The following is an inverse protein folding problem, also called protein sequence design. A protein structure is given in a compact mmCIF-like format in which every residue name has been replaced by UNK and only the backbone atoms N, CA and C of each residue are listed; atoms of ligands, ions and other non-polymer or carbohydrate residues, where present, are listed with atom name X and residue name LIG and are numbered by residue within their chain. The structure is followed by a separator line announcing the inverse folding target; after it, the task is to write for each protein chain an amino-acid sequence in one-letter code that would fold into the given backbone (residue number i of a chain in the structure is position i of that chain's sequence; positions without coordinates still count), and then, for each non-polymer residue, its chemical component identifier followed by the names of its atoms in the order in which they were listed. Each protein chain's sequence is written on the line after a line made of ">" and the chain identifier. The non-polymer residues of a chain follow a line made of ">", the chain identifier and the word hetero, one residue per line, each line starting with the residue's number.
data_IF_792917463460
#
_entry.id   IF_792917463460
#
_cell.length_a   1.000
_cell.length_b   1.000
_cell.length_c   1.000
_cell.angle_alpha   90.00
_cell.angle_beta   90.00
_cell.angle_gamma   90.00
#
_symmetry.space_group_name_H-M   'P 1'
#
loop_
_entity.id
_entity.type
_entity.pdbx_description
1 polymer ?
#
# COMPACT_ATOMS: atom_id res chain seq x y z
N UNK A 1 6.41 22.21 37.60
CA UNK A 1 5.98 23.02 36.44
C UNK A 1 7.34 21.45 35.19
N UNK A 2 6.83 20.97 34.76
CA UNK A 2 7.27 20.67 33.19
C UNK A 2 6.75 21.01 32.40
N UNK A 3 8.04 21.62 31.16
CA UNK A 3 7.18 22.65 30.33
C UNK A 3 6.71 21.44 29.35
N UNK A 4 5.04 22.03 28.59
CA UNK A 4 4.81 21.29 27.47
C UNK A 4 5.52 21.29 25.96
N UNK A 5 6.29 20.23 26.11
CA UNK A 5 6.72 19.82 25.04
C UNK A 5 5.71 20.01 23.57
N UNK A 6 6.39 20.99 22.43
CA UNK A 6 5.82 21.28 21.23
C UNK A 6 6.26 20.40 20.38
N UNK A 7 5.54 18.85 20.64
CA UNK A 7 6.29 17.95 19.57
C UNK A 7 5.90 18.36 18.09
N UNK A 8 6.37 19.53 17.35
CA UNK A 8 6.55 19.92 15.87
C UNK A 8 6.95 18.30 15.80
N UNK A 9 5.76 17.27 15.12
CA UNK A 9 6.67 16.12 13.86
C UNK A 9 6.46 16.75 12.86
N UNK A 10 8.24 16.82 12.79
CA UNK A 10 8.86 17.25 11.35
C UNK A 10 7.68 17.13 10.24
N UNK A 11 6.93 17.92 9.69
CA UNK A 11 6.29 17.52 8.05
C UNK A 11 7.19 18.06 7.15
N UNK A 12 7.96 16.68 6.79
CA UNK A 12 8.79 16.78 5.78
C UNK A 12 7.90 17.35 4.15
N UNK A 13 8.53 18.67 3.61
CA UNK A 13 7.87 19.36 2.62
C UNK A 13 7.86 18.13 1.78
N UNK A 14 8.71 17.26 1.29
CA UNK A 14 8.76 16.20 0.66
C UNK A 14 7.37 15.44 0.95
N UNK A 15 6.30 15.55 1.60
CA UNK A 15 5.37 14.38 2.17
C UNK A 15 3.78 14.77 1.13
N UNK A 16 3.91 16.06 0.70
CA UNK A 16 2.88 16.74 0.22
C UNK A 16 3.26 17.21 -1.21
N UNK A 17 2.13 17.19 -2.45
CA UNK A 17 2.06 17.70 -3.70
C UNK A 17 1.04 18.43 -3.25
N UNK A 18 1.02 19.83 -4.77
CA UNK A 18 0.63 20.45 -5.04
C UNK A 18 -0.36 20.14 -6.07
N UNK A 19 -2.09 20.36 -5.99
CA UNK A 19 -2.63 19.64 -7.14
C UNK A 19 -2.99 21.22 -7.98
N UNK A 20 -3.09 20.84 -9.06
CA UNK A 20 -3.31 21.91 -10.48
C UNK A 20 -4.54 23.05 -9.84
N UNK A 21 -5.00 23.18 -8.64
CA UNK A 21 -5.84 23.98 -8.57
C UNK A 21 -4.74 24.62 -6.94
N UNK A 22 -3.60 24.24 -6.91
CA UNK A 22 -3.10 25.06 -5.68
C UNK A 22 -3.30 24.41 -4.51
N UNK A 23 -3.67 23.38 -4.25
CA UNK A 23 -4.11 22.72 -2.83
C UNK A 23 -3.25 21.73 -2.78
N UNK A 24 -2.46 21.41 -1.52
CA UNK A 24 -1.49 21.23 -0.98
C UNK A 24 -2.33 19.66 -0.42
N UNK A 25 -2.12 18.86 -1.15
CA UNK A 25 -2.63 17.42 -1.00
C UNK A 25 -1.47 16.05 -0.43
N UNK A 26 -1.51 15.50 0.20
CA UNK A 26 -1.26 14.15 0.98
C UNK A 26 -0.24 13.43 -0.09
N UNK A 27 1.02 13.11 -0.46
CA UNK A 27 1.22 11.60 -1.06
C UNK A 27 0.28 10.76 -0.81
N UNK A 28 0.59 9.33 -1.54
CA UNK A 28 -1.09 8.18 -1.17
C UNK A 28 -0.18 7.75 0.15
N UNK A 29 -1.05 7.26 0.91
CA UNK A 29 -1.03 6.61 2.25
C UNK A 29 -1.17 5.16 2.04
N UNK A 30 -0.65 4.11 2.05
CA UNK A 30 -0.83 2.72 1.78
C UNK A 30 -0.17 2.01 3.05
N UNK A 31 -1.07 0.70 2.87
CA UNK A 31 -0.08 -0.29 4.35
C UNK A 31 0.94 -0.89 3.72
N UNK A 32 1.97 -0.88 4.44
CA UNK A 32 3.58 -1.40 3.91
C UNK A 32 4.07 -1.77 4.96
N UNK A 33 4.07 -3.10 4.39
CA UNK A 33 4.14 -4.14 5.33
C UNK A 33 5.35 -5.43 5.19
N UNK A 34 5.72 -4.92 3.62
CA UNK A 34 5.95 -6.47 2.64
C UNK A 34 5.32 -7.82 3.15
N UNK A 35 6.16 -8.71 3.13
CA UNK A 35 5.47 -10.15 2.98
C UNK A 35 5.32 -10.51 4.49
N UNK A 36 4.20 -10.68 4.90
CA UNK A 36 3.73 -11.13 5.97
C UNK A 36 2.80 -12.36 6.39
N UNK A 37 2.64 -13.24 7.10
CA UNK A 37 1.58 -14.18 7.61
C UNK A 37 0.42 -13.52 7.36
N UNK A 38 -0.74 -14.42 7.00
CA UNK A 38 -1.81 -13.93 6.90
C UNK A 38 -2.69 -15.32 7.40
N UNK A 39 -4.30 -14.88 7.39
CA UNK A 39 -5.22 -15.98 8.20
C UNK A 39 -6.26 -15.82 7.31
N UNK A 40 -5.88 -14.62 5.80
CA UNK A 40 -7.47 -15.09 4.93
C UNK A 40 -7.14 -15.92 4.64
N UNK A 41 -7.95 -17.08 4.59
CA UNK A 41 -8.50 -18.17 3.64
C UNK A 41 -9.49 -18.26 3.21
N UNK A 42 -10.22 -18.62 1.88
CA UNK A 42 -11.59 -18.83 1.95
C UNK A 42 -13.02 -17.48 2.18
N UNK A 43 -12.13 -16.12 2.40
CA UNK A 43 -13.32 -15.37 2.64
C UNK A 43 -13.41 -14.32 1.19
N UNK A 44 -14.55 -14.18 1.35
CA UNK A 44 -14.44 -12.82 0.20
C UNK A 44 -14.08 -11.31 0.25
N UNK A 45 -13.83 -10.93 1.46
CA UNK A 45 -13.16 -10.34 2.02
C UNK A 45 -12.06 -10.08 2.94
N UNK A 46 -10.63 -9.72 2.90
CA UNK A 46 -9.98 -10.00 3.95
C UNK A 46 -9.37 -8.85 4.64
N UNK A 47 -9.05 -8.80 5.90
CA UNK A 47 -8.16 -7.10 6.48
C UNK A 47 -6.43 -8.39 6.18
N UNK A 48 -5.71 -7.19 5.92
CA UNK A 48 -4.31 -7.02 6.05
C UNK A 48 -3.61 -7.19 7.33
N UNK A 49 -4.22 -7.14 8.69
CA UNK A 49 -3.37 -7.20 9.22
C UNK A 49 -2.26 -6.58 9.60
N UNK A 50 -1.80 -5.69 8.86
CA UNK A 50 -0.72 -4.86 8.77
C UNK A 50 -1.32 -3.28 9.61
N UNK A 51 -0.75 -3.33 10.72
CA UNK A 51 -0.74 -1.41 11.52
C UNK A 51 0.11 -0.37 10.90
N UNK A 52 0.93 -0.79 10.18
CA UNK A 52 2.19 -0.15 9.43
C UNK A 52 1.17 0.88 8.53
N UNK A 53 1.41 2.15 8.07
CA UNK A 53 0.67 2.99 7.09
C UNK A 53 1.95 3.74 7.06
N UNK A 54 2.70 3.73 5.42
CA UNK A 54 3.50 4.51 5.30
C UNK A 54 2.95 5.57 4.44
N UNK A 55 3.89 6.78 3.92
CA UNK A 55 3.55 7.38 2.71
C UNK A 55 4.50 7.12 1.60
N UNK A 56 3.78 6.84 0.33
CA UNK A 56 4.74 6.15 -0.47
C UNK A 56 5.42 7.43 -1.16
N UNK A 57 6.52 6.93 -1.53
CA UNK A 57 8.08 7.60 -2.25
C UNK A 57 7.38 8.66 -2.94
N UNK A 58 6.82 7.99 -4.11
CA UNK A 58 6.26 8.87 -5.55
C UNK A 58 5.00 9.15 -5.72
N UNK A 59 4.81 10.47 -6.12
CA UNK A 59 3.17 10.92 -5.93
C UNK A 59 2.42 10.10 -6.74
N UNK A 60 2.88 9.56 -7.52
CA UNK A 60 1.91 8.54 -9.03
C UNK A 60 1.86 7.19 -8.04
N UNK A 61 2.57 6.65 -7.24
CA UNK A 61 2.29 5.18 -6.37
C UNK A 61 1.40 4.46 -5.98
N UNK A 62 0.41 3.26 -6.43
CA UNK A 62 -0.53 3.00 -5.80
C UNK A 62 -0.55 2.04 -4.48
N UNK A 63 -1.14 1.88 -3.90
CA UNK A 63 -1.69 0.90 -2.92
C UNK A 63 -1.17 -0.60 -3.58
N UNK A 64 -0.93 -1.77 -3.14
CA UNK A 64 -0.74 -3.35 -3.96
C UNK A 64 -0.83 -4.14 -2.52
N UNK A 65 -1.92 -4.84 -2.83
CA UNK A 65 -1.69 -6.05 -1.87
C UNK A 65 -1.63 -7.40 -2.74
N UNK A 66 -0.56 -8.11 -2.30
CA UNK A 66 -0.88 -9.25 -2.99
C UNK A 66 -0.81 -10.34 -1.77
N UNK A 67 -1.49 -11.74 -2.55
CA UNK A 67 -2.22 -12.59 -1.35
C UNK A 67 -1.54 -13.81 -2.14
N UNK A 68 -0.49 -14.48 -1.22
CA UNK A 68 -0.23 -16.04 -1.72
C UNK A 68 -0.58 -16.64 -0.67
N UNK A 69 -1.27 -18.05 -2.01
CA UNK A 69 -1.19 -19.51 -0.67
C UNK A 69 -0.70 -20.86 -1.63
N UNK A 70 0.10 -21.41 -0.69
CA UNK A 70 1.27 -22.45 -0.63
C UNK A 70 0.28 -23.40 -0.05
N UNK A 71 0.51 -24.45 0.28
CA UNK A 71 -0.05 -26.05 1.12
C UNK A 71 0.46 -26.08 2.41
N UNK A 72 1.80 -24.72 2.57
CA UNK A 72 1.62 -24.78 4.14
C UNK A 72 1.71 -23.14 4.82
N UNK A 73 1.38 -22.34 4.35
CA UNK A 73 1.41 -21.04 4.55
C UNK A 73 0.28 -19.95 3.55
N UNK A 74 -0.41 -19.03 4.48
CA UNK A 74 -0.73 -17.56 3.13
C UNK A 74 0.14 -16.61 4.06
N UNK A 75 0.43 -15.97 2.62
CA UNK A 75 0.57 -14.78 3.17
C UNK A 75 0.09 -13.35 2.27
N UNK A 76 0.71 -12.35 3.29
CA UNK A 76 -0.83 -11.03 2.36
C UNK A 76 0.59 -10.07 2.17
N UNK A 77 1.33 -9.28 1.36
CA UNK A 77 2.28 -8.50 1.00
C UNK A 77 1.28 -7.35 0.69
N UNK A 78 1.79 -6.18 1.54
CA UNK A 78 1.09 -4.99 1.34
C UNK A 78 2.30 -3.57 0.81
N UNK A 79 2.49 -3.01 0.07
CA UNK A 79 3.35 -2.30 -0.42
C UNK A 79 2.73 -0.85 -1.36
N UNK A 80 3.91 -0.01 -1.59
CA UNK A 80 3.58 1.11 -2.46
C UNK A 80 4.69 0.78 -3.71
N UNK A 81 3.45 0.91 -4.99
CA UNK A 81 4.43 0.45 -6.31
C UNK A 81 3.97 1.54 -7.01
N UNK A 82 4.82 1.75 -8.47
CA UNK A 82 4.47 2.39 -9.66
C UNK A 82 3.75 1.33 -10.64
N UNK A 83 2.38 1.75 -10.94
CA UNK A 83 1.67 1.11 -11.84
C UNK A 83 1.87 1.27 -13.31
N UNK A 84 2.67 1.82 -13.59
CA UNK A 84 3.51 1.74 -15.10
C UNK A 84 4.20 0.83 -15.01
N UNK A 85 5.06 0.17 -14.05
CA UNK A 85 5.79 -0.75 -14.01
C UNK A 85 5.54 -2.43 -13.75
N UNK A 86 5.64 -3.59 -14.53
CA UNK A 86 5.18 -4.83 -13.59
C UNK A 86 5.12 -5.21 -12.53
N UNK A 87 4.28 -5.74 -11.40
CA UNK A 87 5.02 -6.28 -9.95
C UNK A 87 4.80 -7.26 -9.83
N UNK A 88 5.52 -8.10 -9.75
CA UNK A 88 5.67 -9.60 -9.88
C UNK A 88 5.82 -10.36 -11.58
N UNK A 89 5.71 -9.63 -11.95
CA UNK A 89 5.77 -9.56 -13.69
C UNK A 89 4.70 -9.82 -14.58
N UNK A 90 3.53 -9.15 -13.42
CA UNK A 90 2.26 -8.88 -13.84
C UNK A 90 2.05 -7.27 -13.93
N UNK A 91 0.87 -6.68 -15.09
CA UNK A 91 0.18 -5.34 -15.18
C UNK A 91 -0.90 -4.97 -14.07
N UNK A 92 -0.71 -4.19 -13.05
CA UNK A 92 -1.48 -3.59 -12.37
C UNK A 92 -3.11 -3.28 -13.36
N UNK A 93 -3.70 -3.84 -13.84
CA UNK A 93 -4.98 -3.51 -14.20
C UNK A 93 -5.65 -2.80 -13.68
N UNK A 94 -5.76 -2.58 -12.16
CA UNK A 94 -6.59 -2.07 -11.24
C UNK A 94 -6.61 -0.84 -10.29
N UNK A 95 -5.20 -0.33 -10.80
CA UNK A 95 -4.67 0.92 -10.30
C UNK A 95 -5.24 2.33 -9.86
N UNK A 96 -6.58 2.38 -10.93
CA UNK A 96 -7.14 3.45 -11.00
C UNK A 96 -8.62 3.40 -9.76
N UNK A 97 -8.30 1.98 -9.55
CA UNK A 97 -10.04 1.25 -8.42
C UNK A 97 -9.69 2.35 -7.13
N UNK A 98 -10.72 2.54 -6.69
CA UNK A 98 -10.67 2.93 -5.21
C UNK A 98 -10.67 1.48 -3.76
N UNK A 99 -11.04 0.93 -4.52
CA UNK A 99 -10.98 -0.21 -3.96
C UNK A 99 -10.17 -1.58 -4.32
N UNK A 100 -9.46 -2.25 -3.79
CA UNK A 100 -8.58 -3.51 -3.85
C UNK A 100 -9.36 -4.57 -4.43
N UNK A 101 -9.33 -5.25 -5.27
CA UNK A 101 -9.78 -6.14 -5.74
C UNK A 101 -9.14 -7.49 -5.83
N UNK A 102 -8.91 -8.52 -5.72
CA UNK A 102 -8.21 -9.58 -5.44
C UNK A 102 -8.65 -10.44 -7.01
N UNK A 103 -7.28 -10.68 -7.63
CA UNK A 103 -7.50 -11.15 -8.90
C UNK A 103 -6.99 -12.37 -8.87
N UNK A 104 -7.18 -13.58 -8.97
CA UNK A 104 -6.46 -14.72 -9.36
C UNK A 104 -5.49 -14.40 -10.23
N UNK A 105 -4.18 -14.66 -10.79
CA UNK A 105 -3.21 -14.32 -11.51
C UNK A 105 -2.51 -15.58 -11.63
N UNK A 106 -1.75 -16.38 -12.61
CA UNK A 106 -1.60 -17.95 -12.78
C UNK A 106 0.02 -16.96 -13.25
N UNK A 107 1.23 -17.49 -12.44
CA UNK A 107 2.51 -17.28 -12.77
C UNK A 107 2.80 -18.07 -13.69
N UNK A 108 3.52 -17.18 -14.74
CA UNK A 108 4.30 -17.96 -15.96
C UNK A 108 4.89 -19.01 -15.58
N UNK A 109 4.92 -20.07 -15.51
CA UNK A 109 5.64 -21.19 -15.39
C UNK A 109 7.45 -21.29 -15.97
#
# INVERSE_FOLDING_TARGET
>A
DFPPGSGKNPVNDDMMVTDDNGALKLRQLCKFCDVRFSTCDNQKSCMSNCSITSICEKPHEVCVAVWRKNDENITLETVCHDPTIAYHGFVLDDATSSKCIMKEKKTPG
#
